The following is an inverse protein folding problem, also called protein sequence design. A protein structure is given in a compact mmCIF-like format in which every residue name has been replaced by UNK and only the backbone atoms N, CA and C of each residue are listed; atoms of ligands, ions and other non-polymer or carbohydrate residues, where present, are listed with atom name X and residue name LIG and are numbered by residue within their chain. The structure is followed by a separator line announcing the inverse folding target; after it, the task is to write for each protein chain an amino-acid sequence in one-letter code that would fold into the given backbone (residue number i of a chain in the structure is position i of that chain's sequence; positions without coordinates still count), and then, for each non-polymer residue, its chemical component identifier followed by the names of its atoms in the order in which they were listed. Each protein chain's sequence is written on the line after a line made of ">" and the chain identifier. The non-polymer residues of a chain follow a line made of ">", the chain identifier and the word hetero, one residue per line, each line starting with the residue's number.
data_IF_142918837276
#
_entry.id   IF_142918837276
#
_cell.length_a   1.000
_cell.length_b   1.000
_cell.length_c   1.000
_cell.angle_alpha   90.00
_cell.angle_beta   90.00
_cell.angle_gamma   90.00
#
_symmetry.space_group_name_H-M   'P 1'
#
loop_
_entity.id
_entity.type
_entity.pdbx_description
1 polymer ?
#
# COMPACT_ATOMS: atom_id res chain seq x y z
N UNK A 1 -26.03 -7.75 1.65
CA UNK A 1 -24.50 -8.15 1.71
C UNK A 1 -23.85 -7.39 1.19
N UNK A 2 -22.33 -7.38 1.28
CA UNK A 2 -21.39 -6.31 1.18
C UNK A 2 -20.58 -6.69 -0.45
N UNK A 3 -20.41 -6.46 -1.69
CA UNK A 3 -19.37 -6.85 -2.63
C UNK A 3 -18.13 -7.23 -1.83
N UNK A 4 -17.69 -8.27 -2.16
CA UNK A 4 -16.33 -8.92 -1.77
C UNK A 4 -14.89 -8.05 -1.96
N UNK A 5 -15.10 -7.25 -3.14
CA UNK A 5 -13.70 -6.19 -3.15
C UNK A 5 -13.86 -6.06 -4.46
N UNK A 6 -13.32 -4.38 -4.38
CA UNK A 6 -12.96 -3.51 -5.59
C UNK A 6 -12.02 -3.01 -5.86
N UNK A 7 -11.57 -2.84 -7.34
CA UNK A 7 -10.16 -2.34 -7.63
C UNK A 7 -10.37 -0.86 -7.89
N UNK A 8 -8.94 -0.25 -6.88
CA UNK A 8 -9.04 1.05 -6.85
C UNK A 8 -8.07 1.91 -7.47
N UNK A 9 -8.57 2.68 -8.23
CA UNK A 9 -7.00 3.23 -9.34
C UNK A 9 -7.03 5.05 -9.10
N UNK A 10 -5.84 5.11 -8.18
CA UNK A 10 -5.90 6.55 -8.38
C UNK A 10 -4.80 6.49 -9.81
N UNK A 11 -5.86 7.94 -10.40
CA UNK A 11 -5.54 8.26 -11.77
C UNK A 11 -5.39 10.04 -12.03
N UNK A 12 -4.16 10.32 -12.03
CA UNK A 12 -4.04 11.92 -12.75
C UNK A 12 -3.48 12.55 -13.91
N UNK A 13 -3.02 10.91 -14.84
CA UNK A 13 -2.14 11.32 -15.99
C UNK A 13 -3.54 11.61 -17.19
N UNK A 14 -3.31 11.93 -18.09
CA UNK A 14 -4.19 12.34 -18.97
C UNK A 14 -4.00 11.06 -20.35
N UNK A 15 -2.71 11.19 -20.42
CA UNK A 15 -2.67 9.30 -21.23
C UNK A 15 -1.49 8.60 -20.42
N UNK A 16 -1.77 7.39 -20.56
CA UNK A 16 -0.97 6.20 -19.63
C UNK A 16 0.50 6.14 -20.90
N UNK A 17 1.20 5.16 -20.64
CA UNK A 17 2.20 5.11 -21.17
C UNK A 17 1.62 3.16 -22.02
N UNK A 18 2.60 2.50 -22.01
CA UNK A 18 2.30 1.11 -22.81
C UNK A 18 2.68 0.42 -21.58
N UNK A 19 3.21 0.39 -20.37
CA UNK A 19 3.40 -0.06 -19.41
C UNK A 19 1.81 -0.11 -18.94
N UNK A 20 1.57 1.07 -18.36
CA UNK A 20 0.41 1.41 -18.04
C UNK A 20 -0.77 1.25 -17.99
N UNK A 21 -1.09 0.63 -19.61
CA UNK A 21 -1.74 0.51 -20.44
C UNK A 21 -1.71 -1.25 -20.44
N UNK A 22 -0.83 -1.84 -19.83
CA UNK A 22 -0.85 -3.05 -19.58
C UNK A 22 -1.48 -3.62 -18.06
N UNK A 23 -1.01 -2.95 -17.57
CA UNK A 23 -1.31 -2.53 -16.15
C UNK A 23 -2.53 -2.61 -16.02
N UNK A 24 -3.44 -1.70 -16.56
CA UNK A 24 -4.96 -1.47 -16.42
C UNK A 24 -5.74 -2.42 -17.35
N UNK A 25 -5.04 -3.39 -18.03
CA UNK A 25 -6.01 -4.52 -18.89
C UNK A 25 -5.91 -5.80 -18.44
N UNK A 26 -4.64 -5.79 -17.24
CA UNK A 26 -5.05 -6.68 -16.61
C UNK A 26 -5.93 -6.57 -14.97
N UNK A 27 -6.59 -5.94 -14.98
CA UNK A 27 -7.66 -5.32 -14.32
C UNK A 27 -9.12 -6.13 -14.39
N UNK A 28 -9.43 -7.50 -14.32
CA UNK A 28 -10.64 -8.14 -14.91
C UNK A 28 -11.93 -8.07 -13.32
N UNK A 29 -11.67 -6.90 -12.87
CA UNK A 29 -12.32 -7.08 -11.67
C UNK A 29 -13.19 -5.44 -11.82
N UNK A 30 -14.20 -5.14 -10.70
CA UNK A 30 -14.70 -4.00 -11.06
C UNK A 30 -14.17 -3.03 -10.72
N UNK A 31 -13.71 -1.99 -11.96
CA UNK A 31 -12.74 -0.61 -11.65
C UNK A 31 -13.48 0.48 -10.82
N UNK A 32 -13.13 1.02 -10.14
CA UNK A 32 -13.52 2.39 -9.67
C UNK A 32 -12.23 3.84 -10.00
N UNK A 33 -12.17 4.70 -10.47
CA UNK A 33 -10.76 5.11 -10.76
C UNK A 33 -11.31 6.22 -9.39
N UNK A 34 -10.50 6.69 -9.20
CA UNK A 34 -10.28 8.23 -8.31
C UNK A 34 -9.24 8.88 -9.01
N UNK A 35 -10.16 10.39 -8.55
CA UNK A 35 -9.15 10.92 -9.43
C UNK A 35 -9.29 12.77 -8.96
N UNK A 36 -8.11 13.47 -9.61
CA UNK A 36 -8.64 15.19 -8.91
C UNK A 36 -10.12 15.58 -9.65
N UNK A 37 -10.84 16.68 -8.98
CA UNK A 37 -11.82 17.26 -9.52
C UNK A 37 -11.70 17.46 -10.98
N UNK A 38 -12.57 17.71 -12.06
CA UNK A 38 -12.58 17.96 -13.31
C UNK A 38 -11.52 16.80 -14.54
N UNK A 39 -10.94 16.05 -13.91
CA UNK A 39 -10.25 14.92 -14.45
C UNK A 39 -10.74 14.55 -15.53
N UNK A 40 -10.68 14.48 -16.87
CA UNK A 40 -11.11 13.55 -18.08
C UNK A 40 -9.89 12.78 -18.69
N UNK A 41 -9.94 11.39 -19.26
CA UNK A 41 -9.21 11.25 -20.17
C UNK A 41 -9.98 9.77 -20.78
N UNK A 42 -9.68 9.50 -21.64
CA UNK A 42 -9.85 8.90 -23.07
C UNK A 42 -10.58 7.22 -22.39
N UNK A 43 -9.23 6.64 -21.33
CA UNK A 43 -9.48 5.15 -21.00
C UNK A 43 -10.86 5.12 -19.52
N UNK A 44 -10.78 6.11 -19.73
CA UNK A 44 -11.73 6.29 -18.09
C UNK A 44 -13.29 6.11 -18.57
N UNK A 45 -13.23 6.20 -19.94
CA UNK A 45 -14.97 6.80 -20.10
C UNK A 45 -16.17 5.38 -20.02
N UNK A 46 -15.46 4.26 -19.56
CA UNK A 46 -16.00 3.06 -19.21
C UNK A 46 -16.48 2.32 -17.59
N UNK A 47 -15.43 3.33 -16.85
CA UNK A 47 -15.41 3.00 -15.65
C UNK A 47 -15.94 4.20 -14.53
N UNK A 48 -16.40 3.72 -13.78
CA UNK A 48 -17.43 4.99 -12.44
C UNK A 48 -15.98 5.79 -11.98
N UNK A 49 -15.74 6.64 -11.81
CA UNK A 49 -15.21 7.72 -11.20
C UNK A 49 -15.66 8.31 -10.33
N UNK A 50 -14.52 8.57 -9.10
CA UNK A 50 -15.05 9.39 -7.83
C UNK A 50 -13.76 9.89 -7.70
N UNK A 51 -14.51 11.71 -7.54
CA UNK A 51 -13.53 12.91 -7.66
C UNK A 51 -13.17 13.26 -5.92
N UNK A 52 -12.27 13.70 -6.13
CA UNK A 52 -11.56 14.29 -5.05
C UNK A 52 -11.09 15.77 -5.49
N UNK A 53 -10.71 16.31 -3.90
CA UNK A 53 -10.10 17.87 -4.24
C UNK A 53 -8.67 17.69 -4.70
N UNK A 54 -8.29 18.76 -5.54
CA UNK A 54 -6.81 18.58 -6.44
C UNK A 54 -5.69 18.20 -5.38
N UNK A 55 -5.69 18.89 -4.36
CA UNK A 55 -4.16 18.92 -3.68
C UNK A 55 -4.28 17.35 -2.91
N UNK A 56 -5.30 16.63 -3.22
CA UNK A 56 -4.53 15.11 -2.61
C UNK A 56 -4.06 14.73 -4.08
N UNK A 57 -3.48 15.25 -5.28
CA UNK A 57 -3.06 14.32 -6.25
C UNK A 57 -1.66 15.10 -6.27
N UNK A 58 -1.47 16.31 -5.66
CA UNK A 58 -0.43 16.73 -5.67
C UNK A 58 1.32 16.64 -5.02
N UNK A 59 1.39 15.39 -5.41
CA UNK A 59 2.70 14.70 -4.37
C UNK A 59 2.38 13.65 -3.83
N UNK A 60 3.52 12.98 -3.04
CA UNK A 60 3.42 12.11 -2.17
C UNK A 60 2.42 12.52 -0.81
N UNK A 61 2.45 13.98 -0.21
CA UNK A 61 1.68 14.30 1.15
C UNK A 61 0.77 14.09 0.53
N UNK A 62 0.28 14.81 -0.23
CA UNK A 62 -1.44 14.77 -1.01
C UNK A 62 -1.75 13.72 -0.70
N UNK A 63 -1.36 12.56 -1.87
CA UNK A 63 -1.71 11.04 -1.49
C UNK A 63 -1.57 10.37 -0.18
N UNK A 64 -0.83 10.53 0.31
CA UNK A 64 -0.86 9.96 2.29
C UNK A 64 -1.79 10.26 3.15
N UNK A 65 -2.14 11.95 2.41
CA UNK A 65 -3.59 12.39 3.18
C UNK A 65 -4.52 12.21 2.60
N UNK A 66 -4.78 11.49 1.51
CA UNK A 66 -5.66 11.45 0.79
C UNK A 66 -6.42 9.65 1.80
N UNK A 67 -5.11 8.78 1.74
CA UNK A 67 -5.48 7.50 1.98
C UNK A 67 -5.26 7.52 3.91
N UNK A 68 -5.56 8.53 4.37
CA UNK A 68 -5.54 8.80 6.25
C UNK A 68 -6.66 9.30 6.08
N UNK A 69 -7.47 9.39 4.84
CA UNK A 69 -8.87 9.91 5.52
C UNK A 69 -9.81 9.32 5.37
N UNK A 70 -10.42 9.43 6.23
CA UNK A 70 -12.19 8.76 6.30
C UNK A 70 -13.06 8.81 5.01
N UNK A 71 -13.00 9.88 4.91
CA UNK A 71 -13.97 10.05 3.36
C UNK A 71 -13.44 9.81 2.27
N UNK A 72 -12.23 8.74 2.21
CA UNK A 72 -12.11 8.24 0.85
C UNK A 72 -12.03 7.17 1.10
N UNK A 73 -12.34 6.01 2.35
CA UNK A 73 -12.91 4.92 2.09
C UNK A 73 -14.24 4.76 2.40
N UNK A 74 -15.15 5.80 2.79
CA UNK A 74 -16.45 5.87 2.71
C UNK A 74 -17.66 5.38 1.66
N UNK A 75 -16.45 6.15 0.61
CA UNK A 75 -17.02 6.00 -1.08
C UNK A 75 -16.86 4.41 -1.64
N UNK A 76 -16.51 3.62 -0.87
CA UNK A 76 -16.37 2.66 -0.60
C UNK A 76 -17.00 1.25 0.15
N UNK A 77 -18.55 1.99 0.82
CA UNK A 77 -18.62 0.75 1.93
C UNK A 77 -19.54 -0.56 1.23
N UNK A 78 -20.26 0.17 -0.05
CA UNK A 78 -20.68 -1.41 -0.71
C UNK A 78 -19.82 -2.73 -0.98
N UNK A 79 -18.37 -2.06 -0.53
CA UNK A 79 -16.95 -3.47 -0.23
C UNK A 79 -17.16 -4.00 0.85
N UNK A 80 -16.35 -5.23 1.24
CA UNK A 80 -15.69 -5.30 2.14
C UNK A 80 -14.51 -4.93 2.05
N UNK A 81 -13.45 -5.38 1.02
CA UNK A 81 -12.14 -5.03 0.96
C UNK A 81 -12.22 -4.10 -0.47
N UNK A 82 -11.31 -3.40 -0.41
CA UNK A 82 -10.37 -2.54 -1.79
C UNK A 82 -8.80 -3.21 -2.13
N UNK A 83 -8.47 -3.62 -3.28
CA UNK A 83 -7.61 -3.47 -3.61
C UNK A 83 -7.02 -1.70 -4.31
N UNK A 84 -5.78 -1.53 -3.58
CA UNK A 84 -5.65 0.13 -4.53
C UNK A 84 -4.53 -0.54 -5.15
N UNK A 85 -4.84 0.32 -6.70
CA UNK A 85 -3.96 -0.37 -7.67
C UNK A 85 -3.47 0.78 -8.56
N UNK A 86 -2.17 1.04 -8.13
CA UNK A 86 -1.66 1.93 -9.09
C UNK A 86 -0.94 1.48 -10.58
N UNK A 87 -1.19 2.63 -11.74
CA UNK A 87 -0.99 2.08 -12.69
C UNK A 87 0.82 1.48 -13.04
N UNK A 88 1.81 1.52 -12.13
CA UNK A 88 3.00 1.23 -12.40
C UNK A 88 3.17 -0.11 -11.07
N UNK A 89 2.07 -0.76 -11.14
CA UNK A 89 1.61 -1.68 -10.54
C UNK A 89 1.31 -2.75 -12.04
N UNK A 90 1.82 -4.25 -11.13
CA UNK A 90 1.34 -5.11 -12.55
C UNK A 90 1.10 -6.39 -11.70
N UNK A 91 -0.51 -7.28 -11.96
CA UNK A 91 -0.79 -8.34 -11.62
C UNK A 91 -0.47 -9.61 -12.27
N UNK A 92 -0.17 -10.46 -12.33
CA UNK A 92 0.49 -11.46 -12.69
C UNK A 92 -0.56 -12.84 -13.02
N UNK A 93 -1.41 -12.84 -11.64
CA UNK A 93 -2.58 -13.70 -11.83
C UNK A 93 -3.75 -13.45 -10.97
N UNK A 94 -4.72 -14.11 -11.29
CA UNK A 94 -6.06 -13.88 -10.98
C UNK A 94 -6.66 -14.45 -9.38
N UNK A 95 -5.83 -13.89 -8.12
CA UNK A 95 -5.89 -14.40 -7.31
C UNK A 95 -5.95 -13.64 -5.88
N UNK A 96 -7.24 -12.41 -6.24
CA UNK A 96 -7.62 -11.34 -5.55
C UNK A 96 -8.86 -12.20 -4.32
N UNK A 97 -9.54 -12.83 -4.92
CA UNK A 97 -10.46 -13.53 -3.99
C UNK A 97 -9.87 -14.30 -3.15
N UNK A 98 -8.56 -15.19 -3.46
CA UNK A 98 -8.04 -15.84 -2.38
C UNK A 98 -7.26 -15.18 -1.17
N UNK A 99 -6.58 -13.74 -1.57
CA UNK A 99 -6.19 -12.76 -1.31
C UNK A 99 -7.19 -12.23 0.19
N UNK A 100 -8.40 -12.01 -0.29
CA UNK A 100 -9.78 -11.61 0.56
C UNK A 100 -10.13 -12.77 1.48
N UNK A 101 -10.03 -13.59 1.01
CA UNK A 101 -10.08 -14.75 1.90
C UNK A 101 -9.16 -15.19 2.89
N UNK A 102 -7.53 -14.72 3.35
CA UNK A 102 -6.61 -14.52 4.40
C UNK A 102 -7.14 -13.73 5.43
N UNK A 103 -8.55 -12.86 5.45
CA UNK A 103 -9.08 -12.37 6.29
C UNK A 103 -8.04 -11.00 7.34
N UNK A 104 -7.20 -10.55 6.25
CA UNK A 104 -6.50 -9.75 6.89
C UNK A 104 -7.10 -8.09 6.65
N UNK A 105 -6.67 -7.35 7.51
CA UNK A 105 -7.35 -6.10 7.16
C UNK A 105 -6.06 -5.29 6.50
N UNK A 106 -5.00 -5.42 6.16
CA UNK A 106 -3.59 -4.73 5.52
C UNK A 106 -3.03 -5.82 4.85
N UNK A 107 -2.59 -5.79 3.94
CA UNK A 107 -1.61 -6.77 2.64
C UNK A 107 -0.98 -5.55 1.67
N UNK A 108 0.45 -6.10 1.65
CA UNK A 108 1.48 -5.12 0.79
C UNK A 108 2.76 -5.98 0.66
N UNK A 109 3.52 -5.37 -0.46
CA UNK A 109 4.62 -6.40 -0.04
C UNK A 109 5.96 -6.50 0.77
N UNK A 110 6.22 -7.32 0.83
CA UNK A 110 7.20 -7.52 2.09
C UNK A 110 8.39 -6.59 1.76
N UNK A 111 8.68 -5.82 2.90
CA UNK A 111 9.63 -5.48 2.99
C UNK A 111 10.95 -5.94 3.50
N UNK A 112 11.94 -6.41 2.01
CA UNK A 112 13.03 -6.62 2.43
C UNK A 112 14.32 -6.45 2.70
N UNK A 113 15.22 -6.01 3.56
CA UNK A 113 16.41 -5.63 3.47
C UNK A 113 17.41 -6.05 3.79
N UNK A 114 18.33 -5.64 3.05
CA UNK A 114 19.98 -6.13 3.01
C UNK A 114 20.30 -6.85 4.28
N UNK A 115 21.11 -8.45 4.15
CA UNK A 115 21.42 -8.83 5.52
C UNK A 115 22.37 -8.02 6.15
N UNK A 116 22.98 -7.56 5.98
CA UNK A 116 23.70 -6.51 7.06
C UNK A 116 23.60 -5.93 8.43
N UNK A 117 22.28 -5.80 8.81
CA UNK A 117 21.22 -5.39 9.98
C UNK A 117 20.73 -6.80 11.29
N UNK A 118 20.86 -7.73 10.68
CA UNK A 118 19.58 -8.67 11.28
C UNK A 118 20.49 -9.42 12.81
N UNK A 119 21.39 -8.54 13.60
CA UNK A 119 21.74 -8.46 14.53
C UNK A 119 21.70 -7.46 15.02
N UNK A 120 21.66 -6.33 14.98
CA UNK A 120 20.87 -4.61 15.08
C UNK A 120 19.37 -5.16 15.38
N UNK A 121 18.47 -6.16 14.93
CA UNK A 121 17.23 -6.66 15.06
C UNK A 121 16.52 -7.17 16.17
N UNK A 122 17.51 -7.86 17.25
CA UNK A 122 16.75 -8.68 17.93
C UNK A 122 16.63 -7.91 19.53
N UNK A 123 17.29 -6.35 19.66
CA UNK A 123 16.40 -5.81 21.05
C UNK A 123 15.56 -4.57 20.49
N UNK A 124 14.35 -5.32 19.18
CA UNK A 124 13.79 -3.71 18.82
C UNK A 124 12.11 -3.32 19.36
N UNK A 125 11.94 -4.32 20.42
CA UNK A 125 10.52 -4.19 19.85
C UNK A 125 10.22 -3.28 21.43
N UNK A 126 10.95 -2.78 22.41
CA UNK A 126 10.98 -1.95 23.46
C UNK A 126 11.18 -0.46 22.54
N UNK A 127 11.88 -0.87 21.72
CA UNK A 127 13.03 0.59 21.03
C UNK A 127 11.87 0.86 20.05
N UNK A 128 11.17 -0.01 19.78
CA UNK A 128 10.00 0.52 18.64
C UNK A 128 9.06 1.48 19.08
N UNK A 129 8.17 1.26 20.64
CA UNK A 129 7.35 1.33 21.35
C UNK A 129 7.80 2.73 21.62
N UNK A 130 9.22 2.83 22.21
CA UNK A 130 9.86 4.25 22.87
C UNK A 130 9.77 4.99 21.56
N UNK A 131 10.07 5.10 20.60
CA UNK A 131 9.91 5.39 19.10
C UNK A 131 8.22 6.02 19.30
N UNK A 132 7.60 5.37 19.14
CA UNK A 132 6.18 5.57 19.26
C UNK A 132 5.61 6.51 20.16
N UNK A 133 6.37 6.43 20.99
CA UNK A 133 5.31 7.13 22.50
C UNK A 133 6.18 8.44 22.15
N UNK A 134 7.60 8.43 21.63
CA UNK A 134 8.45 9.88 21.28
C UNK A 134 7.35 10.63 20.12
N UNK A 135 7.08 9.95 19.13
CA UNK A 135 6.43 10.58 18.05
C UNK A 135 5.25 11.14 18.32
N UNK A 136 4.27 10.48 19.48
CA UNK A 136 3.08 11.05 20.12
C UNK A 136 3.57 12.00 20.45
N UNK A 137 4.44 12.58 21.48
CA UNK A 137 4.76 13.44 22.09
C UNK A 137 5.46 14.68 22.24
N UNK A 138 5.91 14.53 20.19
CA UNK A 138 6.55 15.69 19.58
C UNK A 138 5.68 16.38 18.48
N UNK A 139 5.94 17.41 18.58
CA UNK A 139 5.41 18.08 17.57
C UNK A 139 5.93 18.52 16.51
N UNK A 140 7.49 18.39 15.92
CA UNK A 140 7.69 18.18 14.87
C UNK A 140 9.05 16.95 14.92
N UNK A 141 8.67 15.53 14.23
CA UNK A 141 9.25 14.78 14.46
C UNK A 141 10.33 15.09 13.18
N UNK A 142 10.65 15.37 12.33
CA UNK A 142 11.17 15.64 11.39
C UNK A 142 12.84 15.10 11.58
N UNK A 143 13.44 14.95 12.51
CA UNK A 143 14.71 14.39 12.68
C UNK A 143 14.48 12.73 12.52
N UNK A 144 15.80 12.21 12.63
CA UNK A 144 15.83 10.62 12.90
C UNK A 144 14.96 9.34 12.50
N UNK A 145 14.24 9.64 11.45
CA UNK A 145 13.15 8.37 11.43
C UNK A 145 13.88 7.11 10.60
N UNK A 146 14.59 6.36 11.48
CA UNK A 146 14.72 5.03 11.41
C UNK A 146 13.87 3.97 10.36
N UNK A 147 13.27 4.61 9.89
CA UNK A 147 12.24 3.76 9.15
C UNK A 147 12.30 1.95 9.19
N UNK A 148 13.52 2.08 8.53
CA UNK A 148 14.13 0.30 8.38
C UNK A 148 14.36 -0.78 9.32
N UNK A 149 14.25 0.20 10.59
CA UNK A 149 14.10 -0.75 11.76
C UNK A 149 12.70 -1.44 12.04
N UNK A 150 11.70 -0.32 11.91
CA UNK A 150 10.18 -0.80 12.67
C UNK A 150 9.50 -1.47 11.26
N UNK A 151 10.10 -0.75 10.31
CA UNK A 151 9.48 -1.73 8.98
C UNK A 151 10.13 -3.55 8.67
N UNK A 152 11.35 -3.78 9.44
CA UNK A 152 12.08 -5.07 9.33
C UNK A 152 11.20 -6.37 9.21
N UNK A 153 11.06 -7.20 8.73
CA UNK A 153 9.97 -8.07 8.43
C UNK A 153 8.58 -7.66 8.23
N UNK A 154 8.19 -6.39 7.92
CA UNK A 154 6.93 -6.21 7.32
C UNK A 154 6.39 -6.33 6.53
N UNK A 155 5.16 -5.92 6.09
CA UNK A 155 4.75 -5.35 4.90
C UNK A 155 3.95 -4.17 4.73
N UNK A 156 4.07 -3.68 3.40
CA UNK A 156 3.73 -2.62 3.28
C UNK A 156 4.21 -2.17 1.42
N UNK A 157 3.29 -1.30 0.78
CA UNK A 157 3.27 -1.09 -0.21
C UNK A 157 1.86 0.30 -0.29
N UNK A 158 2.41 0.98 -0.49
CA UNK A 158 1.49 2.15 -0.55
C UNK A 158 0.15 1.79 -1.82
N UNK A 159 0.68 1.80 -3.09
CA UNK A 159 0.25 2.30 -4.56
C UNK A 159 -0.48 0.43 -4.61
N UNK A 160 0.09 -0.55 -4.08
CA UNK A 160 -0.62 -2.14 -4.43
C UNK A 160 -0.85 -2.33 -2.85
N UNK A 161 -1.95 -2.25 -2.59
CA UNK A 161 -2.24 -3.25 -1.23
C UNK A 161 -4.06 -3.42 -0.88
N UNK A 162 -4.07 -4.32 -0.70
CA UNK A 162 -5.35 -4.98 0.15
C UNK A 162 -5.68 -4.38 1.35
N UNK A 163 -6.99 -4.05 1.45
CA UNK A 163 -7.15 -3.36 2.76
C UNK A 163 -8.93 -3.93 2.94
N UNK A 164 -9.11 -3.54 3.99
CA UNK A 164 -10.32 -4.13 4.44
C UNK A 164 -11.08 -2.95 5.06
N UNK A 165 -11.79 -2.64 4.09
CA UNK A 165 -12.65 -0.92 4.24
C UNK A 165 -13.23 -0.51 5.62
N UNK A 166 -13.79 -1.69 6.62
CA UNK A 166 -14.38 -1.24 7.54
C UNK A 166 -13.35 -1.12 9.06
N UNK A 167 -12.64 -1.82 8.32
CA UNK A 167 -11.26 -2.08 9.71
C UNK A 167 -10.39 -0.52 9.27
N UNK A 168 -10.41 -0.29 8.53
CA UNK A 168 -9.58 0.73 8.25
C UNK A 168 -10.36 2.34 8.49
N UNK A 169 -11.29 2.66 8.05
CA UNK A 169 -12.62 3.21 8.80
C UNK A 169 -12.37 3.66 9.93
N UNK A 170 -12.74 2.63 10.89
CA UNK A 170 -12.34 2.58 12.44
C UNK A 170 -11.15 2.71 12.73
N UNK A 171 -10.06 2.60 12.49
CA UNK A 171 -8.56 3.42 12.72
C UNK A 171 -8.32 4.42 12.53
N UNK A 172 -8.97 5.02 11.10
CA UNK A 172 -9.13 6.19 10.86
C UNK A 172 -9.59 7.18 12.08
N UNK A 173 -10.61 7.21 12.41
CA UNK A 173 -11.98 7.59 13.10
C UNK A 173 -11.24 7.76 14.69
N UNK A 174 -10.75 6.24 15.18
CA UNK A 174 -10.11 6.04 16.20
C UNK A 174 -8.79 7.20 16.52
N UNK A 175 -8.13 7.46 15.52
CA UNK A 175 -6.52 8.45 15.47
C UNK A 175 -6.49 9.75 14.80
N UNK A 176 -7.24 10.08 15.09
CA UNK A 176 -7.68 11.37 14.40
C UNK A 176 -6.49 12.35 14.35
N UNK A 177 -6.29 12.59 15.64
CA UNK A 177 -5.13 13.36 16.38
C UNK A 177 -3.74 12.85 16.19
N UNK A 178 -3.61 11.72 15.96
CA UNK A 178 -2.45 11.45 15.99
C UNK A 178 -1.81 10.92 13.93
N UNK A 179 -3.05 10.90 12.80
CA UNK A 179 -2.96 10.41 11.65
C UNK A 179 -2.49 12.32 11.64
N UNK A 180 -2.97 13.45 12.04
CA UNK A 180 -2.38 14.55 11.93
C UNK A 180 -1.10 14.77 11.94
N UNK A 181 -0.50 14.13 13.52
CA UNK A 181 0.84 14.34 13.10
C UNK A 181 1.71 13.39 12.38
N UNK A 182 1.38 12.03 11.85
CA UNK A 182 1.59 11.24 11.05
C UNK A 182 2.25 12.25 9.52
N UNK A 183 0.92 12.83 9.25
CA UNK A 183 1.06 13.63 8.26
C UNK A 183 1.95 14.83 8.20
N UNK A 184 2.08 15.81 9.48
CA UNK A 184 2.87 16.23 9.42
C UNK A 184 4.60 15.81 9.63
N UNK A 185 4.22 14.77 9.72
CA UNK A 185 6.27 14.37 9.95
C UNK A 185 6.98 13.11 8.55
N UNK A 186 5.30 13.63 7.74
CA UNK A 186 5.68 13.13 6.51
C UNK A 186 5.57 11.19 6.19
N UNK A 187 5.36 10.92 7.14
CA UNK A 187 5.66 9.07 7.33
C UNK A 187 4.53 8.65 6.11
N UNK A 188 5.02 7.99 5.32
CA UNK A 188 4.22 7.07 4.66
C UNK A 188 2.98 6.31 5.14
N UNK A 189 1.98 6.46 4.45
CA UNK A 189 0.38 6.11 5.24
C UNK A 189 0.85 4.29 5.08
N UNK A 190 0.84 3.85 4.55
CA UNK A 190 1.33 2.12 4.44
C UNK A 190 2.39 1.73 5.83
N UNK A 191 3.43 2.54 5.89
CA UNK A 191 4.02 2.32 7.60
C UNK A 191 3.13 2.95 8.48
N UNK A 192 1.94 3.40 9.03
CA UNK A 192 0.95 4.25 9.58
C UNK A 192 0.46 3.11 9.42
N UNK A 193 -0.58 2.44 8.58
CA UNK A 193 -1.38 1.54 8.66
C UNK A 193 -0.70 -0.12 8.82
N UNK A 194 0.26 -0.30 8.58
CA UNK A 194 0.83 -1.51 8.94
C UNK A 194 1.92 -1.76 10.05
N UNK A 195 2.57 -0.90 10.27
CA UNK A 195 3.31 -0.91 11.33
C UNK A 195 2.72 0.00 12.48
N UNK A 196 2.34 1.00 12.46
CA UNK A 196 2.37 2.03 13.72
C UNK A 196 1.17 1.95 14.59
N UNK A 197 -0.05 1.58 14.06
CA UNK A 197 -0.99 1.36 14.38
C UNK A 197 -1.13 0.11 15.61
N UNK A 198 -0.07 -1.12 15.31
CA UNK A 198 -0.09 -2.17 15.94
C UNK A 198 0.85 -1.85 17.19
N UNK A 199 2.15 -0.86 16.73
CA UNK A 199 3.12 -0.63 17.47
C UNK A 199 2.79 0.27 18.84
N UNK A 200 1.51 1.14 18.61
CA UNK A 200 0.68 2.11 19.12
C UNK A 200 0.16 1.44 20.41
N UNK A 201 -0.84 0.67 19.45
CA UNK A 201 -1.63 -0.48 20.39
C UNK A 201 -2.01 -1.75 19.46
N UNK A 202 -1.25 -2.82 20.07
CA UNK A 202 -1.77 -4.53 19.69
C UNK A 202 -2.45 -4.51 19.32
N UNK A 203 -2.72 -5.48 18.33
CA UNK A 203 -3.92 -6.19 17.70
C UNK A 203 -4.66 -5.23 17.12
N UNK A 204 -4.43 -4.25 16.92
CA UNK A 204 -5.77 -3.30 16.11
C UNK A 204 -6.12 -3.79 14.77
N UNK A 205 -4.74 -4.01 14.22
CA UNK A 205 -5.24 -4.13 12.39
C UNK A 205 -4.26 -6.00 12.26
N UNK A 206 -4.97 -6.85 11.53
CA UNK A 206 -4.51 -8.28 11.17
C UNK A 206 -3.53 -7.98 9.99
N UNK A 207 -2.68 -7.82 10.37
CA UNK A 207 -1.00 -7.35 9.00
C UNK A 207 -0.77 -8.56 8.27
N UNK A 208 -1.13 -8.68 6.94
CA UNK A 208 -0.77 -9.93 6.50
C UNK A 208 1.19 -10.26 6.61
N UNK A 209 1.32 -11.67 7.13
CA UNK A 209 2.73 -11.89 7.41
C UNK A 209 4.12 -11.69 6.38
N UNK A 210 4.97 -11.59 6.78
CA UNK A 210 6.02 -11.32 6.12
C UNK A 210 6.50 -12.28 4.92
N UNK A 211 6.31 -13.68 4.61
CA UNK A 211 6.32 -14.75 4.21
C UNK A 211 5.00 -14.85 3.39
N UNK A 212 3.87 -14.39 3.29
CA UNK A 212 2.64 -14.34 2.76
C UNK A 212 2.85 -12.63 1.71
N UNK A 213 3.67 -11.92 2.56
CA UNK A 213 3.68 -10.71 1.65
C UNK A 213 5.01 -10.48 0.30
N UNK A 214 5.44 -11.71 0.34
CA UNK A 214 6.28 -11.69 -0.69
C UNK A 214 5.34 -12.79 -1.77
N UNK A 215 4.50 -13.55 -1.50
CA UNK A 215 3.62 -14.11 -1.89
C UNK A 215 3.13 -13.22 -2.92
N UNK A 216 2.28 -12.31 -1.76
CA UNK A 216 1.34 -10.97 -2.54
C UNK A 216 1.76 -10.66 -3.29
N UNK A 217 3.08 -9.43 -3.47
CA UNK A 217 3.46 -8.34 -4.11
C UNK A 217 5.05 -8.52 -3.97
N UNK A 218 5.98 -8.57 -4.75
CA UNK A 218 7.61 -7.63 -5.27
C UNK A 218 7.39 -6.15 -5.54
N UNK A 219 8.05 -5.73 -4.76
CA UNK A 219 8.73 -4.58 -5.40
C UNK A 219 10.16 -4.08 -5.08
N UNK A 220 11.47 -3.53 -4.04
CA UNK A 220 12.15 -3.76 -3.65
C UNK A 220 12.60 -5.27 -3.89
N UNK A 221 13.75 -4.98 -4.46
CA UNK A 221 14.73 -7.00 -4.62
C UNK A 221 14.26 -7.84 -5.45
N UNK A 222 13.34 -7.61 -6.42
CA UNK A 222 12.50 -8.23 -7.03
C UNK A 222 13.15 -10.11 -7.37
N UNK A 223 14.75 -9.54 -7.74
CA UNK A 223 15.13 -10.94 -7.96
C UNK A 223 15.33 -11.55 -6.81
N UNK A 224 15.83 -10.80 -5.79
CA UNK A 224 15.78 -11.54 -3.88
C UNK A 224 14.59 -12.31 -4.14
N UNK A 225 13.61 -11.28 -4.00
CA UNK A 225 12.49 -11.52 -3.75
C UNK A 225 11.81 -13.43 -4.52
N UNK A 226 11.85 -13.09 -5.45
CA UNK A 226 11.95 -14.28 -6.47
C UNK A 226 12.41 -15.64 -5.95
N UNK A 227 14.05 -15.47 -5.86
CA UNK A 227 14.46 -16.33 -5.52
C UNK A 227 14.16 -17.29 -4.28
N UNK A 228 13.92 -16.13 -3.44
CA UNK A 228 12.93 -17.04 -1.82
C UNK A 228 11.55 -16.60 -1.97
N UNK A 229 11.35 -16.50 -3.04
CA UNK A 229 10.15 -17.31 -3.35
C UNK A 229 9.89 -18.31 -3.82
N UNK A 230 10.95 -19.41 -4.05
CA UNK A 230 10.90 -20.42 -4.88
C UNK A 230 10.97 -20.55 -6.29
N UNK A 231 11.42 -19.52 -6.38
CA UNK A 231 11.15 -18.88 -7.98
C UNK A 231 9.88 -19.13 -8.38
N UNK A 232 9.23 -18.18 -7.75
CA UNK A 232 7.69 -18.20 -8.28
C UNK A 232 7.65 -16.69 -8.31
N UNK A 233 6.49 -16.36 -9.44
CA UNK A 233 6.13 -15.02 -9.59
C UNK A 233 4.70 -14.74 -8.04
N UNK A 234 4.85 -13.71 -7.81
CA UNK A 234 3.74 -12.87 -6.71
C UNK A 234 2.61 -13.20 -7.25
N UNK A 235 1.86 -12.91 -6.73
CA UNK A 235 0.14 -12.11 -7.38
C UNK A 235 0.13 -10.82 -7.92
N UNK A 236 1.09 -10.06 -7.39
CA UNK A 236 1.57 -9.01 -8.53
C UNK A 236 3.00 -8.33 -7.97
N UNK A 237 3.14 -6.78 -8.85
CA UNK A 237 4.00 -6.54 -8.24
C UNK A 237 3.81 -4.73 -8.31
N UNK A 238 4.83 -4.06 -7.68
CA UNK A 238 4.97 -2.40 -7.62
C UNK A 238 6.17 -1.88 -7.89
N UNK A 239 6.21 -0.51 -8.72
CA UNK A 239 7.24 0.23 -8.66
C UNK A 239 8.30 -0.60 -9.73
N UNK A 240 7.66 -1.60 -10.75
CA UNK A 240 8.82 -2.82 -11.36
C UNK A 240 9.56 -2.13 -12.47
N UNK A 241 9.19 -0.58 -13.10
CA UNK A 241 10.30 0.24 -14.26
C UNK A 241 10.89 0.54 -12.93
N UNK A 242 10.89 1.07 -11.62
CA UNK A 242 12.19 1.62 -11.01
C UNK A 242 13.23 0.50 -10.74
N UNK A 243 12.47 -0.72 -9.66
CA UNK A 243 13.01 -1.67 -9.32
C UNK A 243 13.36 -2.90 -9.86
N UNK A 244 15.30 -3.04 -10.33
CA UNK A 244 15.70 -3.71 -10.82
C UNK A 244 15.04 -3.89 -12.19
N UNK A 245 14.64 -3.36 -12.95
CA UNK A 245 14.04 -3.14 -14.39
C UNK A 245 14.41 -4.19 -15.32
N UNK A 246 15.83 -4.63 -15.43
CA UNK A 246 16.38 -5.76 -16.39
C UNK A 246 15.81 -7.23 -15.65
N UNK A 247 15.40 -7.11 -14.32
CA UNK A 247 14.74 -8.63 -13.84
C UNK A 247 13.51 -8.82 -14.41
N UNK A 248 12.60 -7.66 -14.90
CA UNK A 248 11.38 -8.07 -15.29
C UNK A 248 11.47 -7.88 -17.42
N UNK A 249 12.14 -7.35 -17.41
CA UNK A 249 12.15 -7.20 -19.01
C UNK A 249 13.49 -9.06 -19.52
N UNK A 250 14.22 -9.06 -18.59
CA UNK A 250 15.20 -10.23 -19.71
C UNK A 250 14.53 -11.48 -19.65
N UNK A 251 13.46 -11.50 -18.20
CA UNK A 251 12.79 -12.87 -17.79
C UNK A 251 11.45 -12.93 -18.92
N UNK A 252 11.19 -11.41 -19.47
CA UNK A 252 9.95 -11.48 -20.01
C UNK A 252 8.75 -12.08 -18.95
N UNK A 253 8.43 -11.12 -17.94
CA UNK A 253 7.31 -11.16 -17.17
C UNK A 253 6.49 -10.06 -17.38
N UNK A 254 7.06 -8.81 -17.83
CA UNK A 254 6.42 -7.58 -18.26
C UNK A 254 6.74 -7.42 -19.57
#
# INVERSE_FOLDING_TARGET
>A
MKNKVVVVIPIYKKKLSESEQLSLERCRKTIIFVAPQDFQSDYTQENKIIYFPKHYFEGIEGYNALMLSPIFYEKFLEYEYMLLYQLDAFVFRDELLEWCQKDVDYAGAAWIHHHKSWWKSLKNSIRAKIYVYRLRKKQNAQSDLKLGFITYKKVGNGGFSLRKIDNIIKILYLYPNWIQKIIASKIPEDVFLSVLVNLYQPNQLKILPFYQGIQFAFEMFPSYAYKINNYQLPFGCHDFEDWEPSFWKDNQFI
#
